data_IF_074880626171
#
_entry.id   IF_074880626171
#
_cell.length_a   1.000
_cell.length_b   1.000
_cell.length_c   1.000
_cell.angle_alpha   90.00
_cell.angle_beta   90.00
_cell.angle_gamma   90.00
#
_symmetry.space_group_name_H-M   'P 1'
#
loop_
_entity.id
_entity.type
_entity.pdbx_description
1 polymer ?
#
# COMPACT_ATOMS: atom_id res chain seq x y z
N UNK A 1 -12.04 -27.13 -19.69
CA UNK A 1 -11.81 -25.59 -18.88
C UNK A 1 -11.61 -25.26 -17.76
N UNK A 2 -10.20 -25.52 -17.88
CA UNK A 2 -9.70 -25.42 -16.13
C UNK A 2 -9.77 -23.54 -16.28
N UNK A 3 -10.57 -23.08 -15.02
CA UNK A 3 -10.83 -22.06 -14.18
C UNK A 3 -9.21 -21.51 -14.38
N UNK A 4 -8.76 -20.80 -14.89
CA UNK A 4 -7.54 -20.01 -14.97
C UNK A 4 -7.90 -19.24 -13.33
N UNK A 5 -7.15 -19.90 -12.33
CA UNK A 5 -7.21 -19.11 -11.08
C UNK A 5 -6.90 -17.87 -11.22
N UNK A 6 -7.82 -16.27 -11.02
CA UNK A 6 -7.53 -14.91 -11.02
C UNK A 6 -6.22 -14.57 -9.64
N UNK A 7 -5.12 -14.74 -10.23
CA UNK A 7 -4.44 -14.37 -9.05
C UNK A 7 -4.57 -12.98 -8.51
N UNK A 8 -4.53 -13.20 -7.06
CA UNK A 8 -5.13 -12.08 -6.41
C UNK A 8 -3.47 -10.93 -6.06
N UNK A 9 -3.67 -9.56 -6.51
CA UNK A 9 -2.40 -8.81 -5.90
C UNK A 9 -2.13 -9.00 -4.68
N UNK A 10 -0.71 -8.98 -4.50
CA UNK A 10 -0.65 -9.33 -2.79
C UNK A 10 -0.65 -7.31 -2.40
N UNK A 11 -1.51 -7.38 -1.32
CA UNK A 11 -1.53 -6.20 -0.84
C UNK A 11 -0.38 -5.46 0.01
N UNK A 12 0.25 -6.04 0.45
CA UNK A 12 1.18 -6.22 2.06
C UNK A 12 2.70 -5.84 0.85
N UNK A 13 2.99 -6.25 -0.45
CA UNK A 13 3.70 -5.75 -1.47
C UNK A 13 4.21 -4.73 -2.41
N UNK A 14 2.63 -4.53 -2.52
CA UNK A 14 2.24 -3.36 -3.90
C UNK A 14 2.70 -2.42 -3.85
N UNK A 15 3.33 -1.71 -4.40
CA UNK A 15 3.67 -0.57 -4.97
C UNK A 15 2.75 0.98 -5.36
N UNK A 16 2.23 0.68 -6.39
CA UNK A 16 1.72 1.35 -7.17
C UNK A 16 -0.32 0.67 -6.85
N UNK A 17 -1.05 2.05 -6.71
CA UNK A 17 -2.11 1.66 -6.36
C UNK A 17 -3.29 2.73 -7.16
N UNK A 18 -3.93 1.96 -8.21
CA UNK A 18 -4.31 3.09 -9.39
C UNK A 18 -5.85 3.45 -9.13
N UNK A 19 -6.60 4.33 -8.30
CA UNK A 19 -8.08 4.63 -8.60
C UNK A 19 -8.37 4.89 -9.86
N UNK A 20 -9.20 4.38 -10.01
CA UNK A 20 -10.66 4.33 -11.23
C UNK A 20 -11.80 4.42 -10.37
N UNK A 21 -12.87 5.82 -10.92
CA UNK A 21 -14.21 5.57 -10.53
C UNK A 21 -15.11 4.64 -10.44
N UNK A 22 -15.96 4.12 -9.87
CA UNK A 22 -16.66 3.17 -9.58
C UNK A 22 -17.81 3.23 -10.86
N UNK A 23 -18.18 4.41 -11.14
CA UNK A 23 -19.29 4.58 -12.67
C UNK A 23 -18.55 4.81 -14.12
N UNK A 24 -17.62 4.27 -13.61
CA UNK A 24 -16.83 4.16 -14.97
C UNK A 24 -16.06 2.85 -15.41
N UNK A 25 -17.15 1.93 -15.56
CA UNK A 25 -17.15 0.67 -16.23
C UNK A 25 -15.69 0.51 -17.19
N UNK A 26 -15.95 1.25 -18.05
CA UNK A 26 -15.17 1.52 -19.41
C UNK A 26 -13.67 1.68 -19.04
N UNK A 27 -13.25 1.93 -18.02
CA UNK A 27 -11.91 2.32 -17.91
C UNK A 27 -11.39 0.77 -16.75
N UNK A 28 -12.25 0.45 -16.46
CA UNK A 28 -11.76 -0.90 -15.66
C UNK A 28 -10.49 -1.85 -16.57
N UNK A 29 -11.11 -2.40 -17.67
CA UNK A 29 -10.15 -2.88 -17.94
C UNK A 29 -8.87 -2.38 -18.67
N UNK A 30 -8.84 -1.26 -18.79
CA UNK A 30 -7.77 -0.23 -19.17
C UNK A 30 -6.70 -0.36 -18.18
N UNK A 31 -7.29 0.08 -16.67
CA UNK A 31 -6.72 0.30 -15.68
C UNK A 31 -6.02 -1.00 -15.15
N UNK A 32 -6.73 -2.37 -15.14
CA UNK A 32 -6.09 -3.76 -14.98
C UNK A 32 -5.02 -3.74 -15.70
N UNK A 33 -4.57 -3.17 -17.04
CA UNK A 33 -3.29 -3.95 -17.94
C UNK A 33 -2.51 -2.48 -17.50
N UNK A 34 -2.93 -1.35 -16.85
CA UNK A 34 -2.04 -0.28 -16.67
C UNK A 34 -0.65 -0.39 -15.99
N UNK A 35 -0.24 -1.91 -15.50
CA UNK A 35 0.72 -2.26 -14.75
C UNK A 35 1.04 -2.08 -13.40
N UNK A 36 -0.23 -0.88 -12.84
CA UNK A 36 -0.64 -0.89 -11.64
C UNK A 36 -0.20 -2.46 -10.93
N UNK A 37 0.19 -2.19 -9.75
CA UNK A 37 0.31 -3.37 -9.18
C UNK A 37 -1.10 -4.04 -8.14
N UNK A 38 -1.83 -2.61 -7.82
CA UNK A 38 -3.42 -2.66 -7.41
C UNK A 38 -4.12 -1.68 -8.09
N UNK A 39 -5.44 -2.04 -8.65
CA UNK A 39 -6.58 -1.14 -8.78
C UNK A 39 -7.60 -1.25 -7.92
N UNK A 40 -8.23 0.24 -7.72
CA UNK A 40 -8.52 0.31 -6.65
C UNK A 40 -9.86 1.25 -7.54
N UNK A 41 -11.09 0.27 -7.55
CA UNK A 41 -12.44 0.83 -7.79
C UNK A 41 -13.21 1.65 -6.52
N UNK A 42 -13.34 3.24 -7.21
CA UNK A 42 -13.24 3.77 -5.80
C UNK A 42 -15.22 3.78 -5.83
N UNK A 43 -15.59 3.81 -4.89
CA UNK A 43 -17.23 3.94 -4.43
C UNK A 43 -17.65 5.05 -3.78
N UNK A 44 -16.16 5.89 -2.92
CA UNK A 44 -16.87 7.12 -2.30
C UNK A 44 -16.79 8.41 -3.24
N UNK A 45 -15.22 9.38 -2.91
CA UNK A 45 -15.53 10.69 -3.60
C UNK A 45 -15.70 10.74 -4.91
N UNK A 46 -14.87 9.65 -5.71
CA UNK A 46 -14.94 10.19 -6.89
C UNK A 46 -16.37 9.31 -7.91
N UNK A 47 -16.98 9.55 -6.69
CA UNK A 47 -18.48 8.72 -7.37
C UNK A 47 -19.82 9.62 -6.72
N UNK A 48 -20.06 10.68 -7.52
CA UNK A 48 -21.45 10.95 -7.35
C UNK A 48 -22.65 10.43 -7.00
N UNK A 49 -22.89 11.29 -5.52
CA UNK A 49 -24.56 10.39 -4.78
C UNK A 49 -25.26 9.61 -5.43
N UNK A 50 -26.09 10.42 -6.75
CA UNK A 50 -26.64 9.93 -7.96
C UNK A 50 -26.74 8.40 -8.18
N UNK A 51 -25.14 8.37 -8.26
CA UNK A 51 -24.27 7.23 -9.27
C UNK A 51 -23.92 6.17 -8.53
N UNK A 52 -23.84 6.47 -7.42
CA UNK A 52 -23.18 5.28 -5.94
C UNK A 52 -24.03 3.49 -6.23
N UNK A 53 -25.29 3.92 -6.72
CA UNK A 53 -25.95 2.52 -6.78
C UNK A 53 -25.61 2.10 -8.33
N UNK A 54 -24.95 2.65 -8.99
CA UNK A 54 -24.70 2.57 -10.33
C UNK A 54 -23.34 1.77 -10.49
N UNK A 55 -22.72 2.59 -9.65
CA UNK A 55 -21.19 2.62 -9.57
C UNK A 55 -20.84 0.96 -8.75
N UNK A 56 -22.18 0.85 -8.00
CA UNK A 56 -21.87 -0.74 -7.17
C UNK A 56 -21.97 -1.71 -7.87
N UNK A 57 -23.00 -1.55 -8.70
CA UNK A 57 -23.46 -2.65 -9.71
C UNK A 57 -22.89 -2.65 -10.52
N UNK A 58 -21.87 -1.75 -11.08
CA UNK A 58 -20.67 -2.11 -12.20
C UNK A 58 -19.42 -2.45 -11.69
N UNK A 59 -19.16 -2.17 -10.41
CA UNK A 59 -17.86 -2.87 -9.43
C UNK A 59 -18.54 -4.36 -9.27
N UNK A 60 -19.39 -4.50 -9.06
CA UNK A 60 -19.87 -6.09 -8.74
C UNK A 60 -19.67 -6.76 -9.41
N UNK A 61 -20.07 -6.02 -11.08
CA UNK A 61 -20.46 -6.83 -12.23
C UNK A 61 -18.72 -7.78 -12.76
N UNK A 62 -17.97 -6.50 -12.74
CA UNK A 62 -16.67 -6.36 -13.21
C UNK A 62 -15.93 -6.93 -11.90
N UNK A 63 -15.92 -7.53 -11.10
CA UNK A 63 -15.55 -8.50 -9.80
C UNK A 63 -15.73 -10.00 -10.14
N UNK A 64 -16.85 -10.10 -10.39
CA UNK A 64 -18.03 -11.23 -10.73
C UNK A 64 -17.49 -11.96 -11.95
N UNK A 65 -17.04 -10.95 -13.13
CA UNK A 65 -16.71 -11.24 -14.02
C UNK A 65 -15.30 -12.05 -14.71
N UNK A 66 -14.51 -11.92 -13.95
CA UNK A 66 -13.14 -11.84 -13.63
C UNK A 66 -11.88 -10.96 -13.62
N UNK A 67 -12.26 -9.81 -13.24
CA UNK A 67 -11.73 -8.43 -13.14
C UNK A 67 -11.03 -8.51 -11.36
N UNK A 68 -9.96 -8.13 -11.14
CA UNK A 68 -9.99 -8.22 -9.51
C UNK A 68 -9.46 -6.84 -9.18
N UNK A 69 -9.66 -6.50 -7.99
CA UNK A 69 -9.46 -4.89 -7.45
C UNK A 69 -9.60 -4.95 -5.92
N UNK A 70 -8.82 -4.05 -5.11
CA UNK A 70 -9.24 -3.16 -3.83
C UNK A 70 -10.43 -2.20 -4.07
N UNK A 71 -11.16 -2.34 -3.49
CA UNK A 71 -12.39 -1.34 -3.44
C UNK A 71 -12.45 -0.42 -2.26
N UNK A 72 -12.50 1.15 -2.62
CA UNK A 72 -12.72 1.75 -1.93
C UNK A 72 -14.19 2.21 -1.23
N UNK A 73 -14.51 1.94 0.15
CA UNK A 73 -16.25 2.12 0.35
C UNK A 73 -16.57 3.34 0.32
N UNK A 74 -17.74 3.64 0.74
CA UNK A 74 -18.08 4.67 1.35
C UNK A 74 -17.91 5.26 2.96
N UNK A 75 -17.54 6.19 3.17
CA UNK A 75 -17.38 6.07 4.83
C UNK A 75 -18.25 5.64 5.88
N UNK A 76 -17.62 4.82 7.12
CA UNK A 76 -18.88 3.85 8.19
C UNK A 76 -19.48 5.11 8.64
N UNK A 77 -20.77 4.64 8.59
CA UNK A 77 -21.44 5.52 8.96
C UNK A 77 -22.93 5.87 7.91
N UNK A 78 -21.98 6.06 6.51
CA UNK A 78 -23.38 6.70 5.81
C UNK A 78 -23.98 5.69 5.37
N UNK A 79 -24.90 6.33 4.63
CA UNK A 79 -26.02 5.14 4.04
C UNK A 79 -25.58 3.92 2.77
N UNK A 80 -24.59 4.76 2.20
CA UNK A 80 -24.07 3.90 0.73
C UNK A 80 -22.91 2.19 1.53
N UNK A 81 -22.72 2.51 3.24
CA UNK A 81 -21.57 1.99 3.17
C UNK A 81 -22.02 0.18 3.76
N UNK A 82 -23.36 -0.03 4.16
CA UNK A 82 -23.92 -1.15 4.32
C UNK A 82 -23.93 -1.93 3.14
N UNK A 83 -24.61 -0.98 2.31
CA UNK A 83 -24.84 -1.64 0.79
C UNK A 83 -23.91 -2.08 0.13
N UNK A 84 -22.73 -1.04 -0.01
CA UNK A 84 -21.30 -1.57 -0.61
C UNK A 84 -20.94 -2.80 0.15
N UNK A 85 -20.96 -3.13 0.78
CA UNK A 85 -20.22 -4.44 2.22
C UNK A 85 -21.39 -5.18 1.67
N UNK A 86 -22.34 -4.97 1.78
CA UNK A 86 -23.38 -6.66 0.46
C UNK A 86 -23.57 -6.92 -0.64
N UNK A 87 -23.01 -6.08 -1.34
CA UNK A 87 -22.81 -6.10 -2.46
C UNK A 87 -21.48 -6.52 -2.72
N UNK A 88 -20.27 -6.18 -1.87
CA UNK A 88 -19.34 -6.83 -2.32
C UNK A 88 -19.03 -8.05 -1.52
N UNK A 89 -19.57 -8.79 -0.65
CA UNK A 89 -19.15 -9.88 -0.11
C UNK A 89 -19.43 -11.02 -0.98
N UNK A 90 -18.24 -12.26 -0.89
CA UNK A 90 -18.54 -13.53 -1.67
C UNK A 90 -17.47 -13.27 -3.00
N UNK A 91 -17.64 -11.80 -3.27
CA UNK A 91 -16.95 -11.87 -5.00
C UNK A 91 -15.62 -12.28 -5.15
N UNK A 92 -15.52 -12.92 -6.13
CA UNK A 92 -14.12 -14.27 -6.33
C UNK A 92 -12.74 -12.74 -6.72
N UNK A 93 -13.42 -11.62 -7.67
CA UNK A 93 -12.50 -10.93 -7.43
C UNK A 93 -12.23 -9.99 -6.28
N UNK A 94 -12.37 -9.39 -5.56
CA UNK A 94 -13.02 -8.66 -4.38
C UNK A 94 -11.27 -9.23 -3.93
N UNK A 95 -10.22 -8.40 -3.98
CA UNK A 95 -8.71 -8.48 -3.24
C UNK A 95 -8.47 -7.90 -2.25
N UNK A 96 -8.90 -6.46 -2.13
CA UNK A 96 -8.59 -6.07 -0.54
C UNK A 96 -10.23 -5.17 -0.37
N UNK A 97 -10.42 -4.47 0.86
CA UNK A 97 -11.00 -3.29 0.43
C UNK A 97 -10.42 -2.14 1.28
N UNK A 98 -10.65 -1.02 0.57
CA UNK A 98 -10.06 0.44 1.42
C UNK A 98 -11.07 1.05 2.16
N UNK A 99 -10.68 1.41 3.17
CA UNK A 99 -12.17 1.95 4.46
C UNK A 99 -11.60 3.53 4.38
N UNK A 100 -12.19 4.35 4.02
CA UNK A 100 -11.88 6.03 4.18
C UNK A 100 -12.15 5.88 5.71
N UNK A 101 -11.60 6.83 5.59
CA UNK A 101 -11.98 7.79 7.44
C UNK A 101 -11.93 6.81 8.18
N UNK A 102 -10.73 6.16 8.40
CA UNK A 102 -10.46 5.09 9.32
C UNK A 102 -10.39 5.94 10.29
N UNK A 103 -11.29 5.41 11.58
CA UNK A 103 -10.62 6.22 13.07
C UNK A 103 -11.00 4.74 13.95
N UNK A 104 -12.03 4.02 13.86
CA UNK A 104 -12.39 2.88 14.84
C UNK A 104 -12.11 1.65 14.14
N UNK A 105 -10.66 0.91 15.03
CA UNK A 105 -10.62 -0.58 14.79
C UNK A 105 -11.32 -1.84 14.86
N UNK A 106 -12.38 -1.18 15.61
CA UNK A 106 -13.50 -2.34 16.19
C UNK A 106 -14.24 -2.52 14.67
N UNK A 107 -15.00 -1.47 14.03
CA UNK A 107 -15.11 -1.32 12.83
C UNK A 107 -14.78 -2.11 11.59
N UNK A 108 -13.67 -1.66 11.86
CA UNK A 108 -12.80 -2.68 11.08
C UNK A 108 -12.53 -4.27 11.26
N UNK A 109 -12.81 -4.24 12.58
CA UNK A 109 -13.26 -6.47 12.36
C UNK A 109 -14.58 -6.50 12.21
N UNK A 110 -15.41 -5.79 12.44
CA UNK A 110 -16.86 -5.51 12.12
C UNK A 110 -16.95 -6.01 10.69
N UNK A 111 -16.26 -5.62 9.80
CA UNK A 111 -16.09 -4.83 8.51
C UNK A 111 -15.70 -6.39 8.06
N UNK A 112 -14.45 -6.81 8.49
CA UNK A 112 -13.47 -8.08 7.87
C UNK A 112 -14.80 -8.93 8.13
N UNK A 113 -15.44 -9.12 9.29
CA UNK A 113 -15.74 -10.43 9.71
C UNK A 113 -17.08 -10.61 8.42
N UNK A 114 -17.62 -9.13 8.19
CA UNK A 114 -19.06 -9.08 7.44
C UNK A 114 -18.73 -9.44 6.13
N UNK A 115 -17.27 -9.47 5.24
CA UNK A 115 -16.54 -9.89 4.03
C UNK A 115 -16.58 -10.97 4.13
N UNK A 116 -15.82 -11.80 5.06
CA UNK A 116 -15.01 -12.92 5.16
C UNK A 116 -14.01 -12.77 5.64
N UNK A 117 -12.96 -14.00 6.55
CA UNK A 117 -11.57 -13.58 7.00
C UNK A 117 -10.36 -13.76 5.55
N UNK A 118 -10.52 -13.59 4.25
CA UNK A 118 -9.83 -13.39 3.55
C UNK A 118 -9.35 -12.54 2.73
N UNK A 119 -10.29 -11.20 2.96
CA UNK A 119 -10.55 -9.90 2.60
C UNK A 119 -9.67 -9.39 3.61
N UNK A 120 -8.42 -8.59 2.94
CA UNK A 120 -7.51 -7.75 4.13
C UNK A 120 -8.45 -6.83 3.96
N UNK A 121 -8.17 -5.41 4.51
CA UNK A 121 -8.52 -3.85 5.08
C UNK A 121 -7.42 -3.47 4.73
N UNK A 122 -7.46 -2.01 4.18
CA UNK A 122 -6.44 -1.11 4.03
C UNK A 122 -7.08 0.21 4.64
N UNK A 123 -6.54 0.60 5.69
CA UNK A 123 -6.99 1.57 6.30
C UNK A 123 -6.49 3.10 5.88
N UNK A 124 -7.39 3.64 5.41
CA UNK A 124 -7.21 5.23 4.96
C UNK A 124 -7.76 6.03 5.45
N UNK A 125 -6.56 6.83 6.51
CA UNK A 125 -5.79 7.66 7.68
C UNK A 125 -5.84 8.82 6.89
N UNK A 126 -6.72 9.58 6.93
CA UNK A 126 -7.08 11.03 6.29
C UNK A 126 -7.83 11.95 7.68
N UNK A 127 -7.72 12.13 9.07
CA UNK A 127 -8.58 12.70 9.73
C UNK A 127 -7.60 12.98 10.79
N UNK A 128 -7.67 13.94 11.42
CA UNK A 128 -6.97 13.94 12.98
C UNK A 128 -7.14 12.74 13.81
N UNK A 129 -8.59 12.64 14.02
CA UNK A 129 -8.57 11.44 14.50
C UNK A 129 -7.79 10.06 14.12
N UNK A 130 -8.10 9.99 13.20
CA UNK A 130 -7.68 8.64 12.24
C UNK A 130 -6.05 8.69 12.82
N UNK A 131 -5.10 10.01 12.73
CA UNK A 131 -4.08 10.07 13.00
C UNK A 131 -3.71 9.78 14.15
N UNK A 132 -4.24 10.05 14.78
CA UNK A 132 -3.97 9.84 16.74
C UNK A 132 -4.34 8.33 16.65
N UNK A 133 -5.42 7.83 16.31
CA UNK A 133 -5.41 6.10 16.68
C UNK A 133 -4.75 5.38 15.19
N UNK A 134 -3.98 6.07 14.90
CA UNK A 134 -3.10 5.34 13.76
C UNK A 134 -2.53 3.95 14.05
N UNK A 135 -1.88 3.79 15.74
CA UNK A 135 -1.59 2.56 15.87
C UNK A 135 -2.35 1.83 16.18
N UNK A 136 -3.19 2.06 17.07
CA UNK A 136 -4.81 1.38 17.48
C UNK A 136 -4.89 0.45 15.80
N UNK A 137 -5.09 1.08 14.66
CA UNK A 137 -5.74 1.13 13.89
C UNK A 137 -5.04 0.12 12.64
N UNK A 138 -3.42 0.15 12.95
CA UNK A 138 -2.39 -0.58 12.32
C UNK A 138 -2.57 -1.95 13.05
N UNK A 139 -3.14 -1.69 14.52
CA UNK A 139 -2.74 -3.13 15.58
C UNK A 139 -3.86 -4.28 15.41
N UNK A 140 -5.17 -3.70 14.94
CA UNK A 140 -6.37 -4.40 14.34
C UNK A 140 -6.25 -5.72 13.61
N UNK A 141 -6.62 -6.97 14.24
CA UNK A 141 -6.05 -7.88 13.24
C UNK A 141 -7.00 -7.76 11.84
N UNK A 142 -7.83 -6.80 11.30
CA UNK A 142 -8.07 -6.45 10.44
C UNK A 142 -7.57 -6.16 9.47
N UNK A 143 -6.32 -4.83 9.46
CA UNK A 143 -6.05 -4.53 9.22
C UNK A 143 -4.76 -4.61 8.44
N UNK A 144 -4.45 -4.91 6.97
CA UNK A 144 -3.41 -5.78 6.25
C UNK A 144 -2.34 -4.42 6.20
N UNK A 145 -2.96 -3.42 6.35
CA UNK A 145 -1.92 -1.88 5.45
C UNK A 145 -2.58 -0.93 5.43
N UNK A 146 -1.82 -0.11 6.33
CA UNK A 146 -2.35 1.95 6.48
C UNK A 146 -1.98 2.23 4.52
N UNK A 147 -2.80 3.27 4.43
CA UNK A 147 -2.97 4.51 3.63
C UNK A 147 -2.87 6.18 4.09
N UNK A 148 -2.43 6.85 3.38
CA UNK A 148 -2.18 8.43 3.55
C UNK A 148 -3.34 8.92 2.79
N UNK A 149 -4.46 9.64 3.44
CA UNK A 149 -5.09 10.53 2.63
C UNK A 149 -5.34 11.70 2.66
N UNK A 150 -3.48 12.28 2.20
CA UNK A 150 -3.12 13.76 2.61
C UNK A 150 -3.73 14.87 2.11
N UNK A 151 -4.83 14.71 1.42
CA UNK A 151 -5.77 15.70 1.10
C UNK A 151 -7.00 15.95 1.96
N UNK A 152 -7.74 14.89 2.24
CA UNK A 152 -8.73 15.52 3.20
C UNK A 152 -7.73 15.48 4.80
N UNK A 153 -6.77 14.59 5.41
CA UNK A 153 -6.14 15.23 6.29
C UNK A 153 -5.54 16.70 6.41
N UNK A 154 -5.35 17.43 5.36
CA UNK A 154 -4.68 18.90 5.29
C UNK A 154 -5.90 19.26 5.42
N UNK A 155 -7.12 19.31 5.17
CA UNK A 155 -8.02 19.90 5.04
C UNK A 155 -8.51 19.53 6.12
N UNK A 156 -8.60 18.85 7.26
CA UNK A 156 -9.06 18.45 8.50
C UNK A 156 -8.49 19.30 9.27
N UNK A 157 -7.08 18.93 9.39
CA UNK A 157 -6.06 20.02 10.19
C UNK A 157 -6.26 21.57 9.49
N UNK A 158 -6.86 21.72 8.77
CA UNK A 158 -6.68 23.35 8.05
C UNK A 158 -5.27 23.96 7.57
N UNK A 159 -4.47 22.95 7.07
CA UNK A 159 -3.25 22.60 6.93
C UNK A 159 -2.93 23.09 5.35
N UNK A 160 -1.82 23.19 4.83
CA UNK A 160 -1.54 22.56 3.40
C UNK A 160 -1.20 21.88 3.31
N UNK A 161 -1.76 21.21 1.89
CA UNK A 161 -1.27 19.48 1.26
C UNK A 161 -0.30 19.75 0.22
N UNK A 162 1.21 20.16 1.41
CA UNK A 162 2.60 19.82 1.11
C UNK A 162 3.39 19.15 1.97
N UNK A 163 4.37 18.84 1.43
CA UNK A 163 5.47 17.73 2.02
C UNK A 163 5.75 18.33 3.88
N UNK A 164 6.19 19.29 3.85
CA UNK A 164 6.37 19.78 4.85
C UNK A 164 5.27 20.02 6.37
N UNK A 165 4.05 20.52 5.88
CA UNK A 165 3.10 20.68 6.86
C UNK A 165 2.54 19.00 7.32
N UNK A 166 2.78 18.22 6.17
CA UNK A 166 2.35 16.92 6.61
C UNK A 166 3.44 15.83 6.82
N UNK A 167 4.53 16.39 7.27
CA UNK A 167 5.54 15.41 7.44
C UNK A 167 5.61 14.27 8.96
N UNK A 168 5.17 15.19 9.71
CA UNK A 168 4.65 14.49 10.83
C UNK A 168 3.83 13.28 10.83
N UNK A 169 2.93 13.37 10.34
CA UNK A 169 1.63 12.73 9.87
C UNK A 169 2.09 11.72 8.94
N UNK A 170 2.87 12.31 7.69
CA UNK A 170 3.66 10.96 7.08
C UNK A 170 4.55 9.67 7.92
N UNK A 171 5.28 10.56 8.46
CA UNK A 171 6.24 9.83 9.73
C UNK A 171 5.58 9.03 10.75
N UNK A 172 4.36 9.51 11.49
CA UNK A 172 3.60 8.69 12.16
C UNK A 172 2.76 7.58 11.71
N UNK A 173 2.46 7.49 10.05
CA UNK A 173 2.34 6.24 9.80
C UNK A 173 3.01 5.39 9.53
N UNK A 174 4.13 5.78 9.43
CA UNK A 174 5.20 4.67 9.68
C UNK A 174 5.80 4.19 10.57
N UNK A 175 5.91 4.78 11.56
CA UNK A 175 6.36 4.35 12.87
C UNK A 175 4.98 3.38 13.58
N UNK A 176 3.63 3.57 13.26
CA UNK A 176 2.61 2.97 13.88
C UNK A 176 2.17 1.80 12.49
N UNK A 177 2.74 1.51 11.67
CA UNK A 177 2.81 0.53 10.42
C UNK A 177 3.97 -0.70 11.46
N UNK A 178 5.06 0.47 11.57
CA UNK A 178 6.10 -0.87 11.82
C UNK A 178 6.03 -1.42 13.60
N UNK A 179 5.63 -0.25 14.42
CA UNK A 179 5.24 -1.24 16.07
C UNK A 179 4.38 -1.94 15.67
N UNK A 180 2.85 -1.70 15.27
CA UNK A 180 2.02 -2.90 14.98
C UNK A 180 2.30 -4.15 14.19
N UNK A 181 3.64 -4.16 13.30
CA UNK A 181 4.17 -5.26 12.73
C UNK A 181 3.18 -5.23 11.03
N UNK A 182 2.57 -4.58 10.96
CA UNK A 182 2.29 -4.69 10.01
C UNK A 182 2.73 -4.23 8.46
N UNK A 183 2.41 -4.04 7.19
CA UNK A 183 3.53 -4.27 6.33
C UNK A 183 2.98 -2.21 5.94
N UNK A 184 4.52 -1.68 5.46
CA UNK A 184 4.68 -0.06 5.38
C UNK A 184 3.68 0.34 4.80
N UNK A 185 3.11 1.62 5.14
CA UNK A 185 2.19 2.35 4.59
C UNK A 185 2.30 2.60 3.23
N UNK A 186 0.69 2.49 2.58
CA UNK A 186 1.03 3.93 0.74
C UNK A 186 0.91 5.18 1.12
N UNK A 187 1.32 5.68 0.25
CA UNK A 187 1.60 7.51 0.22
C UNK A 187 0.38 7.50 -0.05
N UNK A 188 0.15 9.28 0.49
CA UNK A 188 -0.78 9.90 -0.84
C UNK A 188 -0.62 9.77 -2.09
N UNK A 189 -1.83 10.56 -2.67
CA UNK A 189 -2.06 10.97 -4.16
C UNK A 189 -0.81 12.31 -4.57
N UNK A 190 -0.75 12.32 -5.49
CA UNK A 190 0.03 13.53 -6.51
C UNK A 190 -1.34 13.92 -7.24
N UNK A 191 -1.86 14.99 -6.96
CA UNK A 191 -3.30 15.78 -7.82
C UNK A 191 -2.35 15.93 -9.48
N UNK A 192 -1.54 16.13 -9.40
CA UNK A 192 -1.03 16.72 -10.73
C UNK A 192 -0.93 15.42 -11.95
N UNK A 193 -1.60 15.74 -12.79
CA UNK A 193 -1.91 14.54 -13.89
C UNK A 193 -0.63 14.93 -14.97
N UNK A 194 -0.17 16.08 -14.93
CA UNK A 194 0.79 16.32 -16.46
C UNK A 194 2.20 16.49 -15.86
N UNK A 195 2.66 16.52 -14.62
CA UNK A 195 4.00 16.81 -14.16
C UNK A 195 4.30 15.32 -13.34
N UNK A 196 4.84 14.61 -14.46
CA UNK A 196 5.63 12.98 -13.81
C UNK A 196 6.92 13.18 -12.66
N UNK A 197 7.20 14.75 -13.21
CA UNK A 197 8.78 15.19 -11.99
C UNK A 197 8.31 15.67 -10.44
N UNK A 198 6.63 15.93 -10.40
CA UNK A 198 6.40 16.04 -9.21
C UNK A 198 6.05 14.65 -8.43
N UNK A 199 5.44 13.80 -9.03
CA UNK A 199 5.29 12.33 -8.79
C UNK A 199 6.33 11.86 -8.56
N UNK A 200 7.48 11.70 -9.53
CA UNK A 200 8.75 11.02 -8.78
C UNK A 200 9.58 11.74 -7.41
N UNK A 201 9.30 13.32 -7.54
CA UNK A 201 9.95 14.06 -5.99
C UNK A 201 9.10 13.57 -4.88
N UNK A 202 7.51 13.19 -5.05
CA UNK A 202 6.83 13.04 -3.66
C UNK A 202 7.02 10.96 -3.46
N UNK A 203 7.31 10.32 -4.78
CA UNK A 203 7.49 9.17 -4.34
C UNK A 203 8.88 8.36 -4.00
N UNK A 204 10.44 9.39 -4.43
CA UNK A 204 11.25 9.46 -3.59
C UNK A 204 11.02 9.95 -2.11
N UNK A 205 10.45 10.99 -1.78
CA UNK A 205 10.15 10.84 -0.14
C UNK A 205 9.62 10.12 0.28
N UNK A 206 8.58 9.48 0.04
CA UNK A 206 7.76 8.69 0.50
C UNK A 206 9.07 7.39 0.76
N UNK A 207 9.43 7.14 0.32
CA UNK A 207 10.68 6.03 0.01
C UNK A 207 11.63 6.39 0.96
N UNK A 208 11.95 7.48 1.30
CA UNK A 208 13.13 7.60 2.35
C UNK A 208 12.13 7.71 3.63
N UNK A 209 11.05 8.01 3.71
CA UNK A 209 10.59 8.06 4.66
C UNK A 209 9.99 6.63 5.49
N UNK A 210 10.13 5.75 4.46
CA UNK A 210 9.43 4.24 4.64
C UNK A 210 8.36 3.65 4.47
N UNK A 211 7.68 4.24 3.64
CA UNK A 211 6.12 3.71 2.66
C UNK A 211 6.75 2.89 2.20
N UNK A 212 5.99 2.40 1.55
CA UNK A 212 5.87 0.82 0.83
C UNK A 212 5.27 0.90 -0.68
N UNK A 213 4.46 2.12 -0.87
CA UNK A 213 3.83 2.06 -2.18
C UNK A 213 3.15 3.76 -2.36
N UNK A 214 2.61 3.98 -3.06
CA UNK A 214 1.81 5.10 -3.41
C UNK A 214 0.70 5.12 -4.41
N UNK A 215 -0.39 5.97 -3.78
CA UNK A 215 -1.71 6.29 -4.66
C UNK A 215 -1.26 7.04 -5.76
N UNK A 216 -2.05 6.59 -6.93
CA UNK A 216 -2.17 7.28 -8.32
C UNK A 216 -3.52 7.36 -8.75
N UNK A 217 -3.61 8.55 -9.13
CA UNK A 217 -5.11 9.04 -9.61
C UNK A 217 -4.85 8.65 -11.08
N UNK A 218 -3.92 8.63 -12.25
CA UNK A 218 -3.63 8.50 -13.08
C UNK A 218 -3.10 7.76 -14.13
N UNK A 219 -3.05 6.19 -14.73
CA UNK A 219 -1.90 5.68 -15.25
C UNK A 219 -1.18 5.83 -15.26
N UNK A 220 -0.51 7.06 -15.83
CA UNK A 220 0.77 7.55 -16.38
C UNK A 220 1.56 7.71 -15.25
N UNK A 221 1.10 7.48 -13.91
CA UNK A 221 1.79 7.62 -12.57
C UNK A 221 2.72 6.35 -12.50
N UNK A 222 1.85 5.48 -12.43
CA UNK A 222 2.08 3.54 -11.92
C UNK A 222 3.48 3.70 -12.37
N UNK A 223 4.42 3.90 -14.06
CA UNK A 223 5.59 3.80 -13.99
C UNK A 223 6.53 4.42 -13.09
N UNK A 224 6.28 5.43 -12.95
CA UNK A 224 6.99 6.62 -12.09
C UNK A 224 7.03 5.64 -10.80
N UNK A 225 5.78 5.25 -10.10
CA UNK A 225 5.80 5.01 -8.60
C UNK A 225 6.36 3.60 -8.41
N UNK A 226 6.15 2.77 -9.79
CA UNK A 226 6.93 1.34 -9.48
C UNK A 226 8.42 1.20 -9.82
N UNK A 227 9.33 2.55 -10.47
CA UNK A 227 10.39 2.88 -10.29
C UNK A 227 10.84 3.28 -9.13
N UNK A 228 10.30 4.54 -8.55
CA UNK A 228 10.52 4.85 -7.37
C UNK A 228 10.50 4.08 -6.38
N UNK A 229 9.88 3.10 -6.21
CA UNK A 229 9.44 2.31 -4.95
C UNK A 229 10.18 0.58 -5.24
N UNK A 230 11.30 0.49 -6.57
CA UNK A 230 12.10 -0.38 -6.76
C UNK A 230 13.58 -0.56 -6.39
N UNK A 231 14.20 -0.83 -5.40
CA UNK A 231 15.37 -0.61 -5.08
C UNK A 231 16.68 -0.89 -6.91
N UNK A 232 17.64 0.70 -6.38
CA UNK A 232 18.20 0.73 -7.99
C UNK A 232 18.97 -0.87 -8.23
N UNK A 233 19.80 -0.42 -8.76
CA UNK A 233 21.42 -1.79 -9.08
C UNK A 233 22.08 -1.56 -8.27
N UNK A 234 22.33 -0.65 -7.97
CA UNK A 234 23.68 0.25 -7.35
C UNK A 234 23.26 -0.51 -5.63
N UNK A 235 21.59 -0.29 -5.17
CA UNK A 235 21.50 -0.41 -3.97
C UNK A 235 21.57 -2.15 -3.65
N UNK A 236 20.92 -3.44 -4.87
CA UNK A 236 21.36 -3.93 -4.88
C UNK A 236 22.60 -4.78 -4.74
N UNK A 237 23.51 -4.15 -5.49
CA UNK A 237 24.75 -5.12 -5.40
C UNK A 237 25.45 -4.29 -4.19
N UNK A 238 25.18 -3.08 -3.72
CA UNK A 238 25.63 -2.90 -2.30
C UNK A 238 25.32 -3.66 -1.68
N UNK A 239 24.15 -4.58 -1.35
CA UNK A 239 23.65 -4.78 -0.25
C UNK A 239 24.10 -6.55 -0.68
N UNK A 240 24.18 -6.83 -1.57
CA UNK A 240 24.96 -8.16 -1.80
C UNK A 240 26.21 -7.85 -1.07
N UNK A 241 27.15 -7.03 -1.91
CA UNK A 241 28.70 -6.88 -1.29
C UNK A 241 28.61 -6.79 0.43
N UNK A 242 27.73 -5.67 0.91
CA UNK A 242 27.65 -6.08 2.08
C UNK A 242 26.89 -7.33 2.68
N UNK A 243 26.36 -7.75 2.75
CA UNK A 243 25.68 -9.48 3.29
C UNK A 243 27.20 -10.41 2.69
N UNK A 244 27.80 -10.23 1.75
CA UNK A 244 28.33 -11.17 1.36
C UNK A 244 29.94 -11.53 2.10
N UNK A 245 30.40 -10.18 2.60
CA UNK A 245 31.29 -9.64 3.17
C UNK A 245 31.62 -9.59 4.95
N UNK A 246 30.23 -10.25 5.15
CA UNK A 246 29.91 -10.29 6.79
C UNK A 246 30.03 -11.99 7.11
N UNK A 247 30.97 -12.47 8.22
CA UNK A 247 30.51 -13.80 9.09
C UNK A 247 29.96 -13.05 10.31
N UNK A 248 28.97 -14.10 10.91
CA UNK A 248 27.93 -13.93 11.45
C UNK A 248 28.65 -13.11 13.51
N UNK A 249 29.85 -12.90 13.23
CA UNK A 249 30.57 -12.25 14.11
C UNK A 249 31.22 -10.67 14.35
N UNK A 250 30.29 -10.35 15.04
CA UNK A 250 30.42 -8.96 15.52
C UNK A 250 30.20 -7.53 14.15
N UNK A 251 30.75 -6.31 14.48
CA UNK A 251 30.98 -5.63 14.13
C UNK A 251 32.19 -5.38 13.12
N UNK A 252 31.98 -5.32 11.46
CA UNK A 252 33.69 -5.28 10.56
C UNK A 252 33.27 -3.89 9.92
N UNK A 253 34.33 -3.87 10.01
CA UNK A 253 35.33 -2.45 8.84
C UNK A 253 34.91 -2.92 7.70
N UNK A 254 33.98 -2.92 6.45
CA UNK A 254 33.96 -2.88 4.79
C UNK A 254 34.50 -1.68 4.22
N UNK A 255 34.58 -1.26 3.55
CA UNK A 255 35.02 0.23 2.88
C UNK A 255 35.15 1.10 3.27
N UNK A 256 35.62 1.27 4.56
CA UNK A 256 35.58 2.22 5.29
C UNK A 256 34.56 2.45 6.55
N UNK A 257 33.12 1.58 6.34
CA UNK A 257 32.39 1.98 6.50
C UNK A 257 32.39 0.39 7.92
N UNK A 258 31.38 1.07 9.11
CA UNK A 258 30.98 0.30 9.89
C UNK A 258 29.96 -0.63 9.99
N UNK A 259 30.05 -1.82 8.92
CA UNK A 259 28.91 -2.58 8.84
C UNK A 259 28.64 -3.49 10.39
N UNK A 260 27.34 -3.52 11.12
CA UNK A 260 26.90 -4.05 12.06
C UNK A 260 25.39 -4.83 11.60
N UNK A 261 24.64 -4.87 12.60
CA UNK A 261 23.45 -5.77 12.52
C UNK A 261 22.39 -4.82 12.06
N UNK A 262 22.55 -3.41 12.06
CA UNK A 262 21.24 -2.36 10.90
C UNK A 262 21.53 -2.89 10.20
N UNK A 263 23.32 -2.30 9.17
CA UNK A 263 23.31 -2.79 7.87
C UNK A 263 22.89 -3.87 7.21
N UNK A 264 23.45 -5.06 7.95
CA UNK A 264 23.04 -5.84 7.92
C UNK A 264 21.32 -6.04 7.15
N UNK A 265 20.72 -5.96 8.20
CA UNK A 265 18.98 -5.86 8.22
C UNK A 265 18.76 -4.58 7.05
N UNK A 266 19.24 -3.55 6.84
CA UNK A 266 19.20 -2.74 5.99
C UNK A 266 19.12 -3.31 4.46
N UNK A 267 20.74 -4.15 4.11
CA UNK A 267 20.60 -4.64 2.95
C UNK A 267 19.95 -6.32 2.85
N UNK A 268 19.18 -6.84 3.94
CA UNK A 268 18.64 -7.94 3.34
C UNK A 268 17.02 -7.14 2.95
N UNK A 269 16.46 -6.11 3.45
CA UNK A 269 15.27 -5.54 3.02
C UNK A 269 15.74 -5.38 1.66
N UNK A 270 16.60 -4.68 0.97
CA UNK A 270 16.98 -4.29 -0.22
C UNK A 270 16.32 -5.12 -1.15
N UNK A 271 17.18 -6.77 -1.08
CA UNK A 271 16.98 -7.54 -1.29
C UNK A 271 15.85 -8.12 -1.45
N UNK A 272 15.01 -8.18 -0.34
CA UNK A 272 13.33 -8.24 -0.19
C UNK A 272 12.73 -7.85 -1.13
N UNK A 273 13.28 -6.27 -1.11
CA UNK A 273 12.07 -5.29 -2.18
C UNK A 273 12.24 -5.79 -3.25
N UNK A 274 13.67 -6.15 -3.89
CA UNK A 274 13.82 -6.21 -4.86
C UNK A 274 13.31 -7.80 -5.63
N UNK A 275 12.62 -8.38 -4.37
CA UNK A 275 12.58 -9.84 -5.23
C UNK A 275 13.39 -10.75 -5.40
N UNK A 276 14.87 -10.69 -4.73
CA UNK A 276 16.06 -11.13 -4.44
C UNK A 276 15.97 -12.14 -3.12
N UNK A 277 16.58 -13.64 -3.97
CA UNK A 277 17.03 -14.64 -2.64
C UNK A 277 18.02 -13.76 -1.78
N UNK A 278 17.82 -14.14 -0.47
CA UNK A 278 19.07 -13.69 0.50
C UNK A 278 20.19 -14.62 0.70
N UNK A 279 21.80 -14.08 0.20
CA UNK A 279 22.94 -15.25 -0.08
C UNK A 279 22.55 -15.42 1.56
N UNK A 280 23.17 -17.33 0.78
CA UNK A 280 23.20 -18.16 2.38
C UNK A 280 24.27 -17.74 2.68
N UNK A 281 24.48 -17.57 4.38
CA UNK A 281 25.42 -17.48 5.06
C UNK A 281 26.95 -18.19 4.79
N UNK A 282 27.85 -18.05 4.62
CA UNK A 282 29.14 -18.79 4.66
C UNK A 282 29.60 -19.95 4.85
N UNK A 283 29.29 -21.18 4.46
CA UNK A 283 29.61 -22.39 5.43
C UNK A 283 30.94 -21.96 6.12
N UNK A 284 30.14 -22.88 7.85
CA UNK A 284 31.41 -22.74 8.48
C UNK A 284 33.18 -24.09 8.20
N UNK A 285 33.92 -23.63 7.51
CA UNK A 285 34.68 -24.31 7.24
C UNK A 285 34.81 -25.03 8.69
N UNK A 286 34.40 -26.38 8.91
CA UNK A 286 34.83 -26.93 10.23
C UNK A 286 36.29 -27.13 10.34
N UNK A 287 37.02 -26.24 10.90
CA UNK A 287 38.34 -26.54 11.59
C UNK A 287 38.55 -28.44 11.69
N UNK A 288 38.77 -29.00 10.67
CA UNK A 288 40.10 -30.45 11.27
C UNK A 288 40.83 -30.04 12.46
N UNK A 289 40.50 -30.25 13.47
CA UNK A 289 41.71 -30.35 14.39
C UNK A 289 42.36 -31.95 14.44
#
# INVERSE_FOLDING_TARGET
MTASGTVRPDVRSARSWLFVPGDRGDRFAKAAVSGADVVICDLEDAVAEDAKVSARAQVSGWLSGGGTACVRLNAHGTESYGADVAALKGLPGLAAVMVPKAEDPEALLELRAGLGPGIPVVALVESALGLHRAYDLAASAAVARMAFGSIDLALDLGAEDSYLPLLFARSSLVVASRAAGVAPPIDGVTPALDDLSAVATDAAAAVRLGFGGKLCVHPSQVPVVNTAFRPSEQEVQDARRILAGHTDVGAVRLDGQLVDRPVLQRARRVLERAGLALPQPPRSTECDH
#
